data_IF_481994921243
#
_entry.id   IF_481994921243
#
_cell.length_a   1.000
_cell.length_b   1.000
_cell.length_c   1.000
_cell.angle_alpha   90.00
_cell.angle_beta   90.00
_cell.angle_gamma   90.00
#
_symmetry.space_group_name_H-M   'P 1'
#
loop_
_entity.id
_entity.type
_entity.pdbx_description
1 polymer ?
#
# COMPACT_ATOMS: atom_id res chain seq x y z
N UNK A 1 -10.72 15.14 -12.92
CA UNK A 1 -9.54 14.72 -13.71
C UNK A 1 -8.47 15.03 -12.43
N UNK A 2 -7.89 16.32 -12.13
CA UNK A 2 -7.40 16.59 -11.68
C UNK A 2 -6.91 16.01 -10.17
N UNK A 3 -7.91 16.38 -8.85
CA UNK A 3 -8.35 15.53 -8.31
C UNK A 3 -8.23 14.04 -7.74
N UNK A 4 -9.00 13.36 -8.60
CA UNK A 4 -9.03 12.12 -8.87
C UNK A 4 -7.42 11.69 -9.00
N UNK A 5 -6.76 12.00 -10.39
CA UNK A 5 -4.99 11.62 -10.06
C UNK A 5 -4.10 12.42 -8.91
N UNK A 6 -4.80 13.22 -8.11
CA UNK A 6 -3.66 13.62 -6.69
C UNK A 6 -4.45 12.48 -5.72
N UNK A 7 -5.42 11.96 -5.70
CA UNK A 7 -5.72 11.07 -4.67
C UNK A 7 -4.84 9.91 -5.26
N UNK A 8 -4.89 9.46 -6.37
CA UNK A 8 -4.14 7.66 -7.29
C UNK A 8 -2.89 7.93 -6.95
N UNK A 9 -2.10 9.19 -6.86
CA UNK A 9 -0.46 9.93 -6.30
C UNK A 9 -0.68 9.62 -4.73
N UNK A 10 -1.72 9.62 -4.12
CA UNK A 10 -1.29 9.79 -2.86
C UNK A 10 -1.73 8.03 -2.11
N UNK A 11 -2.75 7.78 -2.61
CA UNK A 11 -2.60 6.30 -2.59
C UNK A 11 -1.16 5.16 -3.23
N UNK A 12 -1.30 5.68 -4.16
CA UNK A 12 0.70 5.05 -4.72
C UNK A 12 1.67 5.71 -3.47
N UNK A 13 1.75 6.21 -3.03
CA UNK A 13 2.71 6.72 -1.85
C UNK A 13 2.41 6.02 -0.83
N UNK A 14 1.52 5.87 -0.47
CA UNK A 14 1.18 4.94 0.49
C UNK A 14 1.53 3.44 0.64
N UNK A 15 1.17 3.15 -0.44
CA UNK A 15 1.82 1.87 -1.11
C UNK A 15 3.13 1.54 -1.35
N UNK A 16 3.77 2.70 -1.41
CA UNK A 16 5.24 2.67 -1.53
C UNK A 16 6.02 2.90 -0.05
N UNK A 17 5.39 3.56 0.66
CA UNK A 17 5.77 3.42 2.41
C UNK A 17 5.61 2.17 3.10
N UNK A 18 4.27 1.33 2.94
CA UNK A 18 3.91 0.30 2.97
C UNK A 18 4.80 -0.99 2.68
N UNK A 19 5.71 -1.20 1.41
CA UNK A 19 6.37 -1.63 1.11
C UNK A 19 7.67 -1.63 1.77
N UNK A 20 8.03 -0.75 1.84
CA UNK A 20 9.44 0.00 2.47
C UNK A 20 9.48 0.08 4.27
N UNK A 21 8.35 -0.20 4.40
CA UNK A 21 7.70 -0.45 5.92
C UNK A 21 8.39 -2.33 6.13
N UNK A 22 7.51 -3.05 5.17
CA UNK A 22 7.83 -4.27 5.32
C UNK A 22 9.51 -4.24 4.85
N UNK A 23 10.40 -3.96 4.67
CA UNK A 23 11.24 -3.96 4.45
C UNK A 23 12.42 -3.80 6.23
N UNK A 24 12.00 -2.09 6.44
CA UNK A 24 12.68 -2.48 7.86
C UNK A 24 11.93 -3.27 8.62
N UNK A 25 10.88 -4.23 8.92
CA UNK A 25 10.22 -5.13 9.61
C UNK A 25 11.81 -5.78 10.08
N UNK A 26 12.42 -6.49 9.28
CA UNK A 26 13.95 -7.19 10.22
C UNK A 26 14.50 -6.12 11.19
N UNK A 27 14.10 -4.82 11.00
CA UNK A 27 15.18 -4.02 12.17
C UNK A 27 14.36 -4.46 13.45
N UNK A 28 13.32 -4.77 13.55
CA UNK A 28 12.26 -4.77 14.61
C UNK A 28 13.08 -6.47 15.31
N UNK A 29 13.04 -6.57 17.19
CA UNK A 29 12.96 -7.61 17.70
C UNK A 29 11.85 -9.02 17.45
N UNK A 30 12.33 -9.87 16.88
CA UNK A 30 11.66 -11.61 16.80
C UNK A 30 10.59 -11.21 18.02
N UNK A 31 10.50 -11.09 19.29
CA UNK A 31 9.59 -11.23 20.30
C UNK A 31 8.75 -9.98 20.06
N UNK A 32 9.28 -8.89 19.54
CA UNK A 32 7.97 -7.72 19.48
C UNK A 32 7.19 -8.13 18.41
N UNK A 33 7.86 -8.79 17.10
CA UNK A 33 7.13 -8.66 15.72
C UNK A 33 5.87 -9.70 16.31
N UNK A 34 6.19 -11.13 16.76
CA UNK A 34 5.13 -11.91 17.05
C UNK A 34 4.02 -11.81 18.23
N UNK A 35 4.46 -10.74 19.37
CA UNK A 35 3.61 -10.38 20.03
C UNK A 35 2.62 -9.59 19.35
N UNK A 36 2.71 -8.77 18.24
CA UNK A 36 1.49 -8.32 18.38
C UNK A 36 1.18 -8.58 16.92
N UNK A 37 1.78 -9.64 16.03
CA UNK A 37 1.57 -11.02 14.65
C UNK A 37 1.40 -9.55 14.18
N UNK A 38 3.03 -8.76 14.15
CA UNK A 38 2.96 -7.94 13.02
C UNK A 38 3.60 -7.93 11.28
N UNK A 39 3.96 -9.19 11.48
CA UNK A 39 4.09 -9.69 10.12
C UNK A 39 3.22 -10.02 9.16
N UNK A 40 1.88 -10.75 9.97
CA UNK A 40 0.76 -10.69 9.28
C UNK A 40 0.09 -9.60 8.86
N UNK A 41 0.41 -8.52 10.13
CA UNK A 41 -0.84 -7.45 9.65
C UNK A 41 -0.10 -6.42 8.27
N UNK A 42 1.37 -6.31 8.37
CA UNK A 42 1.70 -6.15 6.67
C UNK A 42 2.03 -6.82 6.15
N UNK A 43 2.05 -7.81 5.52
CA UNK A 43 1.30 -8.78 4.84
C UNK A 43 -0.12 -8.67 4.56
N UNK A 44 -0.97 -8.27 4.98
CA UNK A 44 -2.22 -8.08 4.69
C UNK A 44 -2.16 -6.56 4.31
N UNK A 45 -1.59 -5.84 4.82
CA UNK A 45 -1.48 -4.13 4.63
C UNK A 45 -0.96 -4.03 2.94
N UNK A 46 0.14 -5.16 2.46
CA UNK A 46 0.58 -4.83 1.44
C UNK A 46 -0.16 -5.69 0.09
N UNK A 47 -0.90 -6.67 0.70
CA UNK A 47 -1.91 -7.67 -0.14
C UNK A 47 -2.72 -6.41 -0.53
N UNK A 48 -3.80 -5.79 0.42
CA UNK A 48 -4.96 -4.92 -0.10
C UNK A 48 -4.50 -3.34 -0.37
N UNK A 49 -3.54 -3.16 -0.01
CA UNK A 49 -3.09 -1.98 -0.50
C UNK A 49 -2.86 -1.32 -2.35
N UNK A 50 -1.60 -2.90 -2.42
CA UNK A 50 -1.27 -3.64 -3.54
C UNK A 50 -2.48 -3.34 -4.53
N UNK A 51 -3.70 -4.11 -4.29
CA UNK A 51 -4.76 -4.81 -5.10
C UNK A 51 -5.59 -2.99 -5.23
N UNK A 52 -5.73 -2.09 -3.84
CA UNK A 52 -6.56 -1.10 -4.19
C UNK A 52 -5.65 -0.05 -4.97
N UNK A 53 -4.43 0.20 -5.12
CA UNK A 53 -3.58 1.18 -6.08
C UNK A 53 -3.91 0.62 -7.81
N UNK A 54 -3.84 -0.56 -8.03
CA UNK A 54 -4.13 -1.46 -9.11
C UNK A 54 -5.46 -0.70 -9.52
N UNK A 55 -6.52 -1.26 -9.00
CA UNK A 55 -7.77 -0.58 -9.18
C UNK A 55 -8.38 0.67 -9.39
N UNK A 56 -7.75 1.80 -8.44
CA UNK A 56 -7.73 3.44 -8.57
C UNK A 56 -7.07 3.99 -9.39
N UNK A 57 -6.17 3.13 -9.90
CA UNK A 57 -5.55 3.61 -11.21
C UNK A 57 -5.74 3.02 -12.33
N UNK A 58 -6.75 2.10 -12.92
CA UNK A 58 -7.59 1.58 -13.52
C UNK A 58 -8.85 1.50 -13.75
N UNK A 59 -9.55 2.37 -12.62
CA UNK A 59 -10.58 3.58 -13.13
C UNK A 59 -9.82 4.73 -13.71
N UNK A 60 -9.14 5.40 -12.90
CA UNK A 60 -8.73 7.05 -13.27
C UNK A 60 -8.05 6.65 -15.22
N UNK A 61 -7.57 5.20 -15.46
CA UNK A 61 -7.42 4.96 -17.07
C UNK A 61 -8.50 5.22 -17.90
N UNK A 62 -9.23 4.43 -17.69
CA UNK A 62 -10.77 4.16 -18.25
C UNK A 62 -11.28 5.69 -18.00
N UNK A 63 -11.72 6.36 -17.06
CA UNK A 63 -12.12 7.61 -16.91
C UNK A 63 -11.52 8.80 -17.74
N UNK A 64 -9.91 8.41 -17.88
CA UNK A 64 -9.21 9.35 -18.79
C UNK A 64 -9.27 9.08 -20.26
N UNK A 65 -9.35 7.89 -20.85
CA UNK A 65 -9.68 7.27 -22.26
C UNK A 65 -10.76 7.41 -22.58
N UNK A 66 -12.03 7.13 -22.28
CA UNK A 66 -13.61 7.37 -22.36
C UNK A 66 -14.36 8.37 -21.52
#
# INVERSE_FOLDING_TARGET
>A
MKTFLFINIIVSALNIFILTYAYSLKFFPLKWRKKVNQDTLVGLAIIFFTMLTMFVWLIYFYLKLF
#
